data_IF_456081569669
#
_entry.id   IF_456081569669
#
_cell.length_a   1.000
_cell.length_b   1.000
_cell.length_c   1.000
_cell.angle_alpha   90.00
_cell.angle_beta   90.00
_cell.angle_gamma   90.00
#
_symmetry.space_group_name_H-M   'P 1'
#
loop_
_entity.id
_entity.type
_entity.pdbx_description
1 polymer ?
#
# COMPACT_ATOMS: atom_id res chain seq x y z
N UNK A 1 -15.37 -22.07 -54.45
CA UNK A 1 -16.63 -22.44 -53.77
C UNK A 1 -16.97 -21.99 -52.94
N UNK A 2 -18.42 -21.47 -53.06
CA UNK A 2 -19.64 -19.98 -52.14
C UNK A 2 -19.16 -20.96 -50.81
N UNK A 3 -18.70 -19.89 -49.62
CA UNK A 3 -19.25 -20.40 -48.45
C UNK A 3 -20.89 -20.29 -48.11
N UNK A 4 -21.45 -20.91 -47.68
CA UNK A 4 -23.02 -21.09 -47.34
C UNK A 4 -22.45 -20.55 -45.74
N UNK A 5 -23.47 -18.87 -45.98
CA UNK A 5 -23.61 -18.59 -44.66
C UNK A 5 -25.12 -18.65 -43.72
N UNK A 6 -25.63 -19.21 -44.09
CA UNK A 6 -27.00 -19.81 -43.25
C UNK A 6 -26.61 -21.49 -42.23
N UNK A 7 -25.41 -21.44 -41.76
CA UNK A 7 -25.17 -22.72 -40.75
C UNK A 7 -24.80 -22.07 -38.97
N UNK A 8 -25.71 -22.39 -38.49
CA UNK A 8 -25.51 -21.65 -37.00
C UNK A 8 -24.63 -22.06 -36.13
N UNK A 9 -24.03 -23.32 -36.79
CA UNK A 9 -23.51 -23.66 -35.91
C UNK A 9 -21.77 -22.66 -36.40
N UNK A 10 -21.09 -22.40 -37.59
CA UNK A 10 -20.34 -21.47 -37.77
C UNK A 10 -20.68 -20.29 -36.83
N UNK A 11 -21.93 -19.71 -36.75
CA UNK A 11 -21.81 -18.20 -35.95
C UNK A 11 -21.64 -18.82 -34.25
N UNK A 12 -22.32 -19.70 -33.79
CA UNK A 12 -21.77 -20.00 -32.75
C UNK A 12 -19.84 -20.22 -32.36
N UNK A 13 -19.36 -21.05 -33.27
CA UNK A 13 -17.60 -21.12 -33.49
C UNK A 13 -17.10 -19.79 -33.27
N UNK A 14 -17.66 -18.59 -34.50
CA UNK A 14 -17.33 -17.57 -34.48
C UNK A 14 -17.71 -16.48 -33.50
N UNK A 15 -18.74 -16.62 -32.48
CA UNK A 15 -19.20 -16.02 -31.48
C UNK A 15 -18.05 -16.28 -30.24
N UNK A 16 -17.68 -17.80 -29.96
CA UNK A 16 -16.74 -18.00 -29.30
C UNK A 16 -15.18 -17.82 -29.52
N UNK A 17 -15.44 -17.50 -30.53
CA UNK A 17 -14.09 -17.46 -31.13
C UNK A 17 -13.63 -15.69 -30.59
N UNK A 18 -14.60 -14.90 -31.12
CA UNK A 18 -14.28 -13.49 -30.85
C UNK A 18 -14.54 -12.99 -28.82
N UNK A 19 -15.46 -14.07 -28.24
CA UNK A 19 -15.28 -13.32 -26.98
C UNK A 19 -14.41 -14.39 -26.39
N UNK A 20 -13.35 -15.03 -26.99
CA UNK A 20 -12.38 -15.88 -26.29
C UNK A 20 -11.06 -14.77 -26.25
N UNK A 21 -11.20 -13.53 -27.54
CA UNK A 21 -10.38 -12.84 -28.18
C UNK A 21 -10.57 -11.43 -27.55
N UNK A 22 -11.90 -11.36 -27.21
CA UNK A 22 -11.92 -9.79 -26.04
C UNK A 22 -11.50 -10.14 -24.55
N UNK A 23 -11.86 -11.23 -24.44
CA UNK A 23 -11.25 -11.84 -22.98
C UNK A 23 -9.30 -11.70 -22.85
N UNK A 24 -9.32 -12.45 -24.01
CA UNK A 24 -7.86 -12.57 -23.77
C UNK A 24 -7.19 -10.68 -23.81
N UNK A 25 -7.97 -9.77 -24.93
CA UNK A 25 -7.21 -8.25 -24.77
C UNK A 25 -7.54 -7.85 -23.77
N UNK A 26 -8.61 -7.67 -23.29
CA UNK A 26 -8.89 -7.24 -21.72
C UNK A 26 -8.05 -7.47 -20.66
N UNK A 27 -7.53 -8.49 -20.57
CA UNK A 27 -6.89 -9.60 -19.78
C UNK A 27 -5.67 -8.54 -20.11
N UNK A 28 -5.07 -8.80 -20.94
CA UNK A 28 -4.01 -8.32 -20.87
C UNK A 28 -3.62 -6.95 -21.30
N UNK A 29 -5.07 -5.89 -21.37
CA UNK A 29 -5.10 -4.43 -20.92
C UNK A 29 -5.17 -4.25 -19.96
N UNK A 30 -5.22 -5.12 -19.04
CA UNK A 30 -5.77 -4.89 -17.42
C UNK A 30 -4.50 -4.99 -16.88
N UNK A 31 -3.38 -6.22 -17.22
CA UNK A 31 -1.91 -6.40 -16.87
C UNK A 31 -0.91 -5.38 -17.25
N UNK A 32 -1.22 -4.81 -18.58
CA UNK A 32 -0.20 -3.58 -18.80
C UNK A 32 -0.81 -2.31 -17.95
N UNK A 33 -2.06 -2.16 -17.65
CA UNK A 33 -2.43 -1.00 -17.42
C UNK A 33 -1.51 -1.16 -15.61
N UNK A 34 -2.39 -2.79 -15.24
CA UNK A 34 -1.65 -2.83 -13.80
C UNK A 34 0.11 -2.64 -13.75
N UNK A 35 1.05 -3.00 -14.88
CA UNK A 35 2.14 -2.72 -14.74
C UNK A 35 2.86 -1.90 -15.13
N UNK A 36 1.99 -0.55 -15.97
CA UNK A 36 2.07 0.85 -15.90
C UNK A 36 1.98 1.63 -14.59
N UNK A 37 1.13 1.59 -13.80
CA UNK A 37 1.06 1.76 -12.54
C UNK A 37 2.11 1.82 -11.50
N UNK A 38 2.38 0.22 -11.86
CA UNK A 38 3.32 -0.20 -10.72
C UNK A 38 5.08 0.60 -11.23
N UNK A 39 4.79 0.93 -12.26
CA UNK A 39 5.56 1.99 -12.94
C UNK A 39 5.34 4.05 -12.80
N UNK A 40 4.49 3.87 -12.41
CA UNK A 40 4.40 5.42 -11.87
C UNK A 40 4.25 5.51 -10.71
N UNK A 41 4.13 4.76 -9.64
CA UNK A 41 4.57 4.55 -8.14
C UNK A 41 5.71 4.03 -7.94
N UNK A 42 6.61 3.59 -8.77
CA UNK A 42 8.40 2.60 -8.23
C UNK A 42 7.76 1.45 -7.13
N UNK A 43 6.72 0.77 -7.07
CA UNK A 43 6.57 -0.37 -6.72
C UNK A 43 5.95 0.24 -4.85
N UNK A 44 5.31 1.34 -4.52
CA UNK A 44 5.44 1.91 -3.35
C UNK A 44 4.65 0.57 -2.60
N UNK A 45 3.21 0.43 -3.58
CA UNK A 45 2.20 0.07 -2.99
C UNK A 45 1.93 -1.19 -2.81
N UNK A 46 0.96 -2.26 -2.06
CA UNK A 46 0.52 -3.27 -2.31
C UNK A 46 -0.77 -2.97 -2.55
N UNK A 47 -1.78 -2.46 -2.14
CA UNK A 47 -2.92 -2.03 -2.73
C UNK A 47 -3.27 -0.32 -2.78
N UNK A 48 -4.27 0.30 -3.31
CA UNK A 48 -4.29 1.70 -3.42
C UNK A 48 -5.97 1.80 -2.98
N UNK A 49 -6.29 3.20 -2.58
CA UNK A 49 -7.66 3.20 -1.94
C UNK A 49 -7.35 5.05 -1.03
N UNK A 50 -8.57 5.07 -1.32
CA UNK A 50 -8.51 6.00 0.09
C UNK A 50 -9.69 5.87 0.99
N UNK A 51 -8.95 6.72 1.72
CA UNK A 51 -9.56 6.76 3.30
C UNK A 51 -9.88 8.33 3.60
N UNK A 52 -11.09 8.86 3.45
CA UNK A 52 -11.05 10.12 3.24
C UNK A 52 -11.28 10.70 4.98
N UNK A 53 -10.91 11.88 5.66
CA UNK A 53 -10.66 12.24 6.43
C UNK A 53 -12.34 12.80 6.89
N UNK A 54 -12.51 12.47 8.45
CA UNK A 54 -13.68 12.73 9.29
C UNK A 54 -13.86 14.60 8.40
N UNK A 55 -15.56 14.98 8.45
CA UNK A 55 -15.72 16.20 8.30
C UNK A 55 -15.10 16.60 9.27
N UNK A 56 -14.89 17.67 8.70
CA UNK A 56 -14.28 19.51 9.40
C UNK A 56 -15.82 19.69 10.18
N UNK A 57 -15.37 20.03 10.90
CA UNK A 57 -16.33 20.59 12.52
C UNK A 57 -16.74 22.18 11.85
N UNK A 58 -17.95 22.33 11.82
CA UNK A 58 -18.51 23.84 11.56
C UNK A 58 -17.70 24.90 12.79
N UNK A 59 -17.82 26.25 11.55
CA UNK A 59 -17.50 27.40 12.24
C UNK A 59 -18.36 27.37 14.23
N UNK A 60 -17.47 28.08 15.07
CA UNK A 60 -16.31 28.27 15.09
C UNK A 60 -14.97 27.65 15.52
N UNK A 61 -15.28 25.82 14.90
CA UNK A 61 -14.09 24.95 15.18
C UNK A 61 -12.80 25.30 14.56
N UNK A 62 -11.44 25.31 15.43
CA UNK A 62 -10.30 25.52 14.41
C UNK A 62 -10.13 24.24 13.14
N UNK A 63 -9.40 24.97 11.71
CA UNK A 63 -8.87 23.63 10.90
C UNK A 63 -8.62 22.47 11.48
N UNK A 64 -8.66 21.17 10.52
CA UNK A 64 -7.79 20.18 11.08
C UNK A 64 -6.60 20.61 10.89
N UNK A 65 -5.80 19.99 11.32
CA UNK A 65 -4.25 20.45 11.41
C UNK A 65 -3.07 19.82 9.89
N UNK A 66 -4.01 19.22 9.74
CA UNK A 66 -3.26 18.05 8.53
C UNK A 66 -4.63 17.95 7.60
N UNK A 67 -5.28 19.09 6.76
CA UNK A 67 -6.19 19.09 6.31
C UNK A 67 -5.33 19.47 4.79
N UNK A 68 -5.74 18.68 3.79
CA UNK A 68 -5.45 18.95 2.47
C UNK A 68 -3.77 17.82 2.75
N UNK A 69 -3.46 17.20 3.54
CA UNK A 69 -2.26 16.23 3.57
C UNK A 69 -3.15 14.89 3.48
N UNK A 70 -1.83 14.02 2.01
CA UNK A 70 -1.98 12.80 2.15
C UNK A 70 -0.95 12.23 2.92
N UNK A 71 -1.12 10.38 2.77
CA UNK A 71 -0.40 9.71 3.65
C UNK A 71 -0.83 8.00 2.98
N UNK A 72 0.32 7.63 3.70
CA UNK A 72 0.38 5.97 3.15
C UNK A 72 0.77 5.39 4.75
N UNK A 73 0.04 3.59 4.53
CA UNK A 73 0.32 3.51 5.87
C UNK A 73 1.15 1.62 5.36
N UNK A 74 2.01 1.92 6.09
CA UNK A 74 3.04 -0.01 5.70
C UNK A 74 1.49 -1.31 5.68
N UNK A 75 1.77 -2.43 5.24
CA UNK A 75 0.66 -3.37 5.25
C UNK A 75 0.88 -4.09 6.86
N UNK A 76 0.70 -3.20 7.91
CA UNK A 76 0.71 -3.63 9.01
C UNK A 76 -0.36 -3.18 9.77
N UNK A 77 -0.40 -2.12 9.41
CA UNK A 77 -1.76 -1.52 10.16
C UNK A 77 -3.60 -1.61 9.86
N UNK A 78 -3.98 -1.96 10.66
CA UNK A 78 -5.32 -2.10 10.38
C UNK A 78 -6.14 -1.13 9.63
N UNK A 79 -7.48 -1.54 9.03
CA UNK A 79 -7.97 -0.67 8.39
C UNK A 79 -9.52 -1.37 8.25
N UNK A 80 -10.46 -0.73 9.17
CA UNK A 80 -11.97 -1.22 9.40
C UNK A 80 -12.10 -2.05 7.75
N UNK A 81 -12.79 -2.94 7.97
CA UNK A 81 -13.60 -4.00 6.33
C UNK A 81 -12.44 -4.49 5.25
N UNK A 82 -10.92 -3.85 5.68
CA UNK A 82 -9.90 -4.51 4.63
C UNK A 82 -9.31 -5.95 5.67
N UNK A 83 -8.98 -6.64 4.80
CA UNK A 83 -8.13 -7.49 5.20
C UNK A 83 -6.36 -7.31 5.22
N UNK A 84 -5.62 -6.92 6.47
CA UNK A 84 -4.18 -6.27 6.31
C UNK A 84 -3.84 -7.85 6.14
N UNK A 85 -2.72 -7.19 5.22
CA UNK A 85 -1.85 -8.21 4.50
C UNK A 85 -0.99 -8.87 4.79
N UNK A 86 0.20 -8.32 6.24
CA UNK A 86 1.11 -8.30 6.63
C UNK A 86 2.39 -8.75 5.84
N UNK A 87 2.59 -8.05 4.51
CA UNK A 87 3.48 -8.24 3.34
C UNK A 87 3.30 -9.83 2.77
N UNK A 88 2.42 -10.30 3.31
CA UNK A 88 2.08 -11.62 2.38
C UNK A 88 1.15 -12.28 2.05
N UNK A 89 0.54 -12.92 1.01
CA UNK A 89 -0.56 -13.13 0.62
C UNK A 89 -1.27 -14.11 0.93
N UNK A 90 -0.87 -15.67 1.31
CA UNK A 90 -1.44 -16.13 2.03
C UNK A 90 -1.81 -16.12 3.63
N UNK A 91 -1.25 -14.80 4.70
CA UNK A 91 -1.60 -14.27 5.06
C UNK A 91 -2.59 -13.72 4.92
N UNK A 92 -2.80 -12.78 4.10
CA UNK A 92 -3.84 -11.86 3.95
C UNK A 92 -5.24 -13.17 3.64
N UNK A 93 -4.97 -14.14 2.97
CA UNK A 93 -6.07 -15.35 2.29
C UNK A 93 -6.89 -16.12 3.47
N UNK A 94 -5.42 -15.99 4.63
CA UNK A 94 -6.47 -16.92 6.02
C UNK A 94 -7.21 -15.80 7.29
N UNK A 95 -6.53 -14.55 7.16
CA UNK A 95 -7.14 -13.84 8.10
C UNK A 95 -8.32 -13.65 7.15
N UNK A 96 -9.05 -12.43 8.79
CA UNK A 96 -10.70 -12.15 8.44
C UNK A 96 -9.98 -10.28 8.11
N UNK A 97 -11.31 -9.93 7.71
CA UNK A 97 -11.15 -8.54 7.56
C UNK A 97 -11.25 -7.80 9.02
N UNK A 98 -10.32 -6.40 9.34
CA UNK A 98 -10.39 -5.90 10.57
C UNK A 98 -11.09 -5.66 10.97
N UNK A 99 -12.03 -5.32 12.48
CA UNK A 99 -13.02 -4.68 13.24
C UNK A 99 -13.30 -3.05 12.77
N UNK A 100 -11.72 -2.90 13.07
CA UNK A 100 -11.42 -1.49 13.55
C UNK A 100 -10.30 -1.12 12.76
N UNK A 101 -10.33 0.50 12.30
CA UNK A 101 -8.99 0.92 11.79
C UNK A 101 -8.15 1.13 13.17
N UNK A 102 -6.91 1.07 12.75
CA UNK A 102 -5.98 1.46 13.80
C UNK A 102 -5.54 3.01 14.40
N UNK A 103 -5.74 2.78 15.55
CA UNK A 103 -5.49 4.38 16.63
C UNK A 103 -5.18 5.26 15.87
N UNK A 104 -4.00 5.01 15.55
CA UNK A 104 -3.45 6.03 14.83
C UNK A 104 -3.46 6.39 13.78
N UNK A 105 -4.04 5.80 12.45
CA UNK A 105 -4.65 5.84 11.32
C UNK A 105 -5.88 6.71 11.64
N UNK A 106 -6.49 5.87 12.60
CA UNK A 106 -8.44 6.81 13.32
C UNK A 106 -7.67 8.37 13.39
N UNK A 107 -6.83 8.57 14.01
CA UNK A 107 -6.40 10.23 14.79
C UNK A 107 -5.52 11.14 12.92
N UNK A 108 -5.66 10.19 12.57
CA UNK A 108 -4.63 11.26 11.22
C UNK A 108 -5.73 11.62 10.55
N UNK A 109 -6.96 10.88 10.05
CA UNK A 109 -7.91 10.75 9.42
C UNK A 109 -8.85 11.56 10.21
N UNK A 110 -9.06 12.17 11.21
CA UNK A 110 -9.75 12.75 12.34
C UNK A 110 -8.89 14.19 12.53
N UNK A 111 -8.19 14.19 12.13
CA UNK A 111 -7.09 15.75 11.60
C UNK A 111 -6.59 16.11 10.78
N UNK A 112 -7.79 15.09 9.30
CA UNK A 112 -7.76 16.25 8.02
C UNK A 112 -7.09 15.82 7.11
N UNK A 113 -5.88 14.81 7.18
CA UNK A 113 -4.93 13.78 6.61
C UNK A 113 -6.37 12.33 5.77
N UNK A 114 -5.24 12.65 4.24
CA UNK A 114 -6.35 11.58 3.40
C UNK A 114 -5.38 10.46 3.33
N UNK A 115 -5.77 9.00 3.72
CA UNK A 115 -5.10 7.62 3.48
C UNK A 115 -4.63 7.23 2.17
N UNK A 116 -3.76 6.95 1.07
CA UNK A 116 -3.94 6.27 0.19
C UNK A 116 -3.65 5.39 -0.38
N UNK A 117 -3.19 4.53 0.57
CA UNK A 117 -3.58 3.38 0.46
C UNK A 117 -2.37 2.59 1.63
N UNK A 118 -1.99 0.86 1.21
CA UNK A 118 -1.02 0.46 1.83
C UNK A 118 0.45 0.17 1.34
N UNK A 119 1.35 0.28 1.55
CA UNK A 119 2.57 0.30 1.18
C UNK A 119 3.62 -1.01 1.66
N UNK A 120 3.79 -1.69 0.61
CA UNK A 120 4.88 -2.58 0.22
C UNK A 120 5.54 -2.48 1.57
N UNK A 121 6.05 -4.29 1.88
CA UNK A 121 7.26 -4.24 3.78
C UNK A 121 7.52 -5.20 2.89
N UNK A 122 9.12 -6.13 3.98
CA UNK A 122 9.04 -7.18 3.97
C UNK A 122 8.28 -7.90 5.03
N UNK A 123 8.29 -9.29 4.20
CA UNK A 123 7.48 -10.20 4.62
C UNK A 123 6.89 -10.22 5.97
N UNK A 124 6.04 -10.41 6.33
CA UNK A 124 5.63 -10.30 8.15
C UNK A 124 6.51 -9.59 8.85
N UNK A 125 7.46 -8.44 8.44
CA UNK A 125 7.98 -7.32 9.05
C UNK A 125 9.68 -8.31 9.08
N UNK A 126 9.83 -9.75 8.67
CA UNK A 126 11.03 -10.26 9.13
C UNK A 126 12.25 -10.08 7.59
N UNK A 127 12.17 -8.69 7.74
CA UNK A 127 13.37 -8.12 6.65
C UNK A 127 13.80 -6.62 7.11
N UNK A 128 15.22 -6.03 6.62
CA UNK A 128 15.91 -4.90 6.68
C UNK A 128 16.10 -4.81 5.11
N UNK A 129 15.82 -5.19 4.14
CA UNK A 129 16.26 -4.53 2.86
C UNK A 129 15.17 -3.87 1.74
N UNK A 130 13.99 -4.56 2.26
CA UNK A 130 12.97 -3.87 1.59
C UNK A 130 12.04 -4.92 0.49
N UNK A 131 12.95 -5.87 0.33
CA UNK A 131 12.43 -6.62 -0.92
C UNK A 131 11.42 -7.56 -0.47
N UNK A 132 10.23 -8.38 -1.16
CA UNK A 132 9.09 -8.87 -0.55
C UNK A 132 9.20 -9.81 -1.82
N UNK A 133 9.17 -11.04 -1.58
CA UNK A 133 9.18 -11.96 -2.92
C UNK A 133 7.85 -11.88 -3.86
N UNK A 134 6.40 -11.44 -2.73
CA UNK A 134 5.31 -11.59 -3.28
C UNK A 134 4.71 -10.34 -4.05
N UNK A 135 5.37 -8.80 -3.85
CA UNK A 135 4.93 -8.12 -3.84
C UNK A 135 5.97 -6.94 -4.88
N UNK A 136 7.02 -7.75 -5.00
CA UNK A 136 8.37 -7.01 -5.53
C UNK A 136 9.39 -6.20 -4.35
N UNK A 137 10.08 -5.15 -4.91
CA UNK A 137 11.04 -4.56 -4.06
C UNK A 137 10.89 -2.87 -4.77
N UNK A 138 10.36 -1.98 -3.88
CA UNK A 138 10.41 -1.18 -4.56
C UNK A 138 11.30 -0.25 -4.68
N UNK A 139 11.37 0.54 -5.83
CA UNK A 139 12.24 0.70 -6.20
C UNK A 139 12.89 2.58 -5.68
N UNK A 140 14.08 2.35 -5.26
CA UNK A 140 14.73 3.64 -4.20
C UNK A 140 14.67 5.05 -5.37
N UNK A 141 13.97 6.06 -6.06
CA UNK A 141 13.98 6.88 -6.58
C UNK A 141 15.27 7.61 -6.66
N UNK A 142 15.88 7.99 -5.00
CA UNK A 142 17.31 8.52 -5.32
C UNK A 142 18.58 7.69 -5.94
N UNK A 143 18.39 6.38 -5.87
CA UNK A 143 19.37 4.97 -6.18
C UNK A 143 18.26 3.70 -7.01
N UNK A 144 18.02 4.16 -8.08
CA UNK A 144 17.15 3.54 -8.27
C UNK A 144 17.45 1.41 -8.76
N UNK A 145 19.07 1.67 -8.34
CA UNK A 145 19.98 -0.02 -8.72
C UNK A 145 20.29 -0.51 -7.47
N UNK A 146 19.80 0.37 -6.55
CA UNK A 146 19.95 -0.16 -4.93
C UNK A 146 18.74 -0.12 -4.10
N UNK A 147 19.05 -1.31 -2.80
CA UNK A 147 17.40 -1.67 -2.26
C UNK A 147 17.08 -0.41 -1.47
N UNK A 148 15.79 -0.13 -1.12
CA UNK A 148 15.51 0.75 -0.22
C UNK A 148 15.65 0.67 1.19
N UNK A 149 16.10 -0.30 1.81
CA UNK A 149 15.83 -0.49 3.03
C UNK A 149 14.49 -1.07 3.37
N UNK A 150 14.29 -1.45 4.42
CA UNK A 150 13.47 -2.14 5.26
C UNK A 150 13.34 -2.09 6.95
N UNK A 151 12.19 -2.59 7.66
CA UNK A 151 11.09 -3.36 6.73
C UNK A 151 9.95 -2.40 6.48
N UNK A 152 9.45 -1.39 6.59
CA UNK A 152 8.50 -0.29 6.13
C UNK A 152 9.36 0.58 4.57
N UNK A 153 10.07 -0.31 3.66
CA UNK A 153 10.10 0.19 2.41
C UNK A 153 9.58 1.38 1.38
N UNK A 154 8.13 0.34 1.18
CA UNK A 154 7.22 0.92 0.32
C UNK A 154 6.66 2.54 1.24
N UNK A 155 6.91 2.76 3.00
CA UNK A 155 6.66 3.75 2.77
C UNK A 155 7.57 5.13 2.62
N UNK A 156 9.07 4.51 2.94
CA UNK A 156 9.85 5.40 2.48
C UNK A 156 9.90 5.95 0.94
N UNK A 157 9.58 4.52 -0.11
CA UNK A 157 9.56 5.43 -1.72
C UNK A 157 8.70 6.06 -1.67
N UNK A 158 7.62 5.34 -1.24
CA UNK A 158 6.17 6.37 -1.18
C UNK A 158 6.58 8.00 -0.54
N UNK A 159 6.86 8.48 0.02
CA UNK A 159 7.37 9.89 0.29
C UNK A 159 9.04 10.53 -0.47
N UNK A 160 9.75 9.59 -0.68
CA UNK A 160 10.85 9.30 -1.17
C UNK A 160 10.79 10.03 -2.75
N UNK A 161 9.56 9.32 -3.08
CA UNK A 161 8.61 9.83 -4.93
C UNK A 161 7.69 10.91 -4.62
N UNK A 162 7.39 11.66 -3.53
CA UNK A 162 6.49 12.83 -3.72
C UNK A 162 4.87 11.60 -3.80
N UNK A 163 5.02 10.70 -3.61
CA UNK A 163 3.91 10.18 -4.21
C UNK A 163 2.79 10.36 -2.80
N UNK A 164 3.44 10.85 -1.34
CA UNK A 164 2.39 11.39 -0.44
C UNK A 164 3.52 12.13 0.60
N UNK A 165 2.54 12.89 1.22
CA UNK A 165 2.94 14.23 2.14
C UNK A 165 4.22 13.62 2.79
N UNK A 166 3.46 12.20 3.65
CA UNK A 166 3.79 11.20 4.90
C UNK A 166 3.65 10.45 4.93
N UNK A 167 4.44 9.35 5.45
CA UNK A 167 3.54 7.65 5.41
C UNK A 167 3.79 7.32 7.13
N UNK A 168 3.26 6.75 7.36
CA UNK A 168 3.45 5.55 8.67
C UNK A 168 4.28 4.29 8.53
N UNK A 169 4.88 3.73 9.23
CA UNK A 169 5.98 2.47 9.55
C UNK A 169 5.92 2.21 10.79
N UNK A 170 6.47 1.19 11.11
CA UNK A 170 6.64 0.28 12.55
C UNK A 170 8.07 0.14 12.38
N UNK A 171 9.10 0.49 13.53
CA UNK A 171 10.18 0.50 13.98
C UNK A 171 10.20 -0.82 14.91
N UNK A 172 11.28 -1.83 14.66
CA UNK A 172 11.65 -3.04 15.66
C UNK A 172 12.63 -2.82 15.71
N UNK A 173 13.25 -3.22 14.93
CA UNK A 173 15.07 -2.93 14.84
C UNK A 173 15.72 -2.00 13.85
N UNK A 174 15.07 -0.70 13.43
CA UNK A 174 15.46 0.19 12.31
C UNK A 174 14.28 -0.19 11.25
N UNK A 175 13.33 -0.30 11.19
CA UNK A 175 12.54 -0.85 9.62
C UNK A 175 11.71 0.52 9.69
N UNK A 176 11.98 1.50 10.20
CA UNK A 176 11.84 2.93 10.06
C UNK A 176 13.13 3.96 9.31
N UNK A 177 13.79 3.95 10.01
CA UNK A 177 14.95 4.58 10.51
C UNK A 177 16.23 4.19 9.28
N UNK A 178 16.48 3.23 8.65
CA UNK A 178 16.98 2.13 8.41
C UNK A 178 16.62 2.52 6.63
N UNK A 179 15.24 2.60 5.89
CA UNK A 179 14.57 2.74 4.51
C UNK A 179 14.61 4.43 4.78
N UNK A 180 14.76 5.03 5.54
CA UNK A 180 14.50 6.51 5.34
C UNK A 180 15.87 6.68 5.44
N UNK A 181 16.90 6.60 5.48
CA UNK A 181 18.57 6.44 5.40
C UNK A 181 18.81 6.04 3.90
N UNK A 182 18.08 5.28 3.34
CA UNK A 182 18.37 4.86 2.39
C UNK A 182 18.00 5.49 1.04
N UNK A 183 16.58 5.80 1.12
CA UNK A 183 16.02 6.83 0.29
C UNK A 183 15.84 7.96 0.78
N UNK A 184 16.87 8.49 1.51
CA UNK A 184 16.85 10.26 1.84
C UNK A 184 16.23 11.01 2.04
N UNK A 185 14.81 10.13 3.23
CA UNK A 185 13.68 11.02 3.45
C UNK A 185 13.79 11.29 5.06
N UNK A 186 13.31 11.93 6.10
CA UNK A 186 13.21 11.86 7.39
C UNK A 186 12.82 10.40 7.71
N UNK A 187 12.60 9.94 9.20
CA UNK A 187 12.43 8.99 9.34
C UNK A 187 12.35 8.94 11.12
N UNK A 188 11.67 8.73 11.31
CA UNK A 188 11.61 9.14 13.12
C UNK A 188 10.80 8.10 13.77
N UNK A 189 11.63 7.39 15.21
CA UNK A 189 11.20 5.82 15.80
C UNK A 189 10.61 7.25 17.14
N UNK A 190 9.64 7.15 17.66
CA UNK A 190 9.23 8.27 19.44
C UNK A 190 10.34 7.48 20.17
N UNK A 191 9.64 7.42 21.67
CA UNK A 191 10.13 6.65 22.80
C UNK A 191 8.64 5.69 22.28
N UNK A 192 9.25 4.44 22.94
CA UNK A 192 8.50 3.69 22.93
C UNK A 192 6.69 3.72 23.69
N UNK A 193 6.19 2.80 23.11
CA UNK A 193 4.59 3.29 23.96
C UNK A 193 4.03 4.54 23.48
N UNK A 194 4.56 5.50 23.29
CA UNK A 194 3.99 7.16 23.16
C UNK A 194 3.28 7.36 21.52
N UNK A 195 3.37 6.43 20.82
CA UNK A 195 2.32 6.07 19.54
C UNK A 195 1.88 4.42 20.01
N UNK A 196 0.29 4.74 20.01
CA UNK A 196 -0.64 3.35 20.24
C UNK A 196 -0.18 2.41 19.03
N UNK A 197 0.02 0.96 19.46
CA UNK A 197 0.40 0.44 18.47
C UNK A 197 -1.19 -0.45 18.55
N UNK A 198 -2.43 -0.47 19.04
CA UNK A 198 -3.54 -0.82 18.95
C UNK A 198 -4.35 -0.73 17.08
N UNK A 199 -4.31 -1.72 16.64
CA UNK A 199 -4.92 -2.10 15.13
C UNK A 199 -4.05 -2.37 14.45
N UNK A 200 -2.11 -2.16 14.85
CA UNK A 200 -0.88 -3.14 14.41
C UNK A 200 -0.34 -4.07 14.30
N UNK A 201 -0.17 -4.99 13.52
CA UNK A 201 -0.06 -6.60 13.85
C UNK A 201 1.69 -6.57 14.70
N UNK A 202 1.61 -7.20 15.52
CA UNK A 202 2.69 -7.47 16.52
C UNK A 202 3.68 -8.54 15.55
N UNK A 203 4.92 -7.75 15.45
CA UNK A 203 6.19 -8.36 15.40
C UNK A 203 6.90 -8.63 16.62
N UNK A 204 7.47 -7.13 17.31
CA UNK A 204 7.63 -7.86 18.89
C UNK A 204 7.23 -6.99 19.66
N UNK A 205 6.28 -7.13 20.34
CA UNK A 205 5.31 -6.05 21.38
C UNK A 205 6.47 -5.33 21.98
N UNK A 206 7.20 -5.85 22.89
CA UNK A 206 8.52 -5.16 23.38
C UNK A 206 9.33 -4.06 23.12
N UNK A 207 9.17 -3.89 21.20
CA UNK A 207 10.20 -3.26 20.49
C UNK A 207 9.21 -2.78 19.79
N UNK A 208 8.34 -3.38 19.43
CA UNK A 208 7.37 -2.38 18.25
C UNK A 208 6.96 -1.10 18.55
N UNK A 209 7.62 0.05 17.68
CA UNK A 209 7.44 1.17 17.51
C UNK A 209 6.57 1.83 16.38
N UNK A 210 5.65 2.50 16.56
CA UNK A 210 4.93 2.94 15.22
C UNK A 210 6.11 4.22 14.90
N UNK A 211 6.37 4.45 14.12
CA UNK A 211 6.90 5.51 13.39
C UNK A 211 6.35 5.81 12.36
N UNK A 212 7.51 7.48 11.44
CA UNK A 212 6.79 7.76 10.45
C UNK A 212 8.08 8.15 9.21
N UNK A 213 7.50 9.10 8.43
CA UNK A 213 8.19 9.42 7.12
C UNK A 213 8.10 10.41 6.50
N UNK A 214 9.15 11.44 5.89
CA UNK A 214 8.41 12.89 5.84
C UNK A 214 9.98 13.48 5.06
#
# INVERSE_FOLDING_TARGET
GKINVSNPKVWIVIGISVAGIVILTETRRRRRRARKLEREDFGAFVDRFELLPFPQPPPPAARQLLSGLTFAIKDIFDVKDYVTGFGNPDWKRTHEAAGKTAVVVTTLLKNGATCIGKTVMDELAFGITGENMHYGTPINPQMPSHIPGGSSSGSAVAVASELVDFALGTDTIGCVRTPASFCGVLGFRPSHGVVSTIGVLPNSRSLDTVGWFA
#
